data_IF_174416475331
#
_entry.id   IF_174416475331
#
_cell.length_a   1.000
_cell.length_b   1.000
_cell.length_c   1.000
_cell.angle_alpha   90.00
_cell.angle_beta   90.00
_cell.angle_gamma   90.00
#
_symmetry.space_group_name_H-M   'P 1'
#
loop_
_entity.id
_entity.type
_entity.pdbx_description
1 polymer ?
#
# COMPACT_ATOMS: atom_id res chain seq x y z
N UNK A 1 12.17 15.20 -9.81
CA UNK A 1 11.86 14.35 -8.40
C UNK A 1 10.60 15.13 -8.38
N UNK A 2 9.30 14.09 -7.80
CA UNK A 2 8.13 14.08 -7.02
C UNK A 2 7.74 15.28 -6.14
N UNK A 3 6.99 16.43 -6.31
CA UNK A 3 6.73 17.14 -5.59
C UNK A 3 5.32 17.16 -4.94
N UNK A 4 5.55 17.30 -2.76
CA UNK A 4 3.93 16.38 -2.67
C UNK A 4 3.60 17.58 -1.89
N UNK A 5 2.92 18.12 -2.05
CA UNK A 5 2.18 18.88 -0.63
C UNK A 5 1.81 18.69 0.81
N UNK A 6 1.37 17.10 0.66
CA UNK A 6 0.90 15.79 1.25
C UNK A 6 1.82 14.43 0.95
N UNK A 7 1.77 13.34 1.70
CA UNK A 7 2.41 12.36 0.97
C UNK A 7 1.09 12.00 0.96
N UNK A 8 1.00 11.03 -0.11
CA UNK A 8 -0.67 10.55 -0.59
C UNK A 8 -0.72 9.05 0.19
N UNK A 9 -1.43 8.45 1.16
CA UNK A 9 -1.26 6.81 1.59
C UNK A 9 -2.40 6.39 1.29
N UNK A 10 -2.72 5.30 0.76
CA UNK A 10 -3.85 4.70 0.73
C UNK A 10 -3.78 3.19 1.34
N UNK A 11 -5.40 3.10 1.55
CA UNK A 11 -5.17 2.39 2.30
C UNK A 11 -6.96 1.67 2.08
N UNK A 12 -7.33 0.25 2.03
CA UNK A 12 -8.29 -1.17 1.67
C UNK A 12 -9.44 -0.81 3.18
N UNK A 13 -8.89 0.07 4.39
CA UNK A 13 -10.25 -0.08 5.16
C UNK A 13 -10.84 1.43 5.76
N UNK A 14 -11.89 1.31 5.25
CA UNK A 14 -12.85 2.24 5.02
C UNK A 14 -12.55 2.99 6.27
N UNK A 15 -13.11 1.99 7.51
CA UNK A 15 -13.25 1.84 8.79
C UNK A 15 -11.50 2.98 9.24
N UNK A 16 -10.46 2.16 8.90
CA UNK A 16 -9.43 3.00 9.39
C UNK A 16 -9.48 4.37 8.83
N UNK A 17 -9.76 4.66 7.50
CA UNK A 17 -10.29 5.79 7.12
C UNK A 17 -10.69 6.80 7.92
N UNK A 18 -12.00 6.47 7.70
CA UNK A 18 -13.05 7.22 8.54
C UNK A 18 -12.91 7.37 9.93
N UNK A 19 -12.25 6.49 10.82
CA UNK A 19 -11.42 6.62 12.35
C UNK A 19 -10.25 7.85 12.13
N UNK A 20 -9.45 8.07 11.15
CA UNK A 20 -8.79 8.35 10.95
C UNK A 20 -8.82 10.31 10.66
N UNK A 21 -10.13 10.61 10.14
CA UNK A 21 -10.22 11.56 9.93
C UNK A 21 -11.46 12.28 11.13
N UNK A 22 -12.23 11.23 11.81
CA UNK A 22 -12.96 11.45 12.83
C UNK A 22 -12.50 11.90 14.34
N UNK A 23 -13.16 13.03 14.77
CA UNK A 23 -12.77 13.10 16.36
C UNK A 23 -13.12 12.46 17.35
N UNK A 24 -14.08 11.37 17.21
CA UNK A 24 -14.91 10.68 18.22
C UNK A 24 -14.90 9.27 17.63
N UNK A 25 -14.09 8.08 18.36
CA UNK A 25 -14.05 7.18 18.68
C UNK A 25 -13.08 6.05 19.51
N UNK A 26 -13.30 6.17 20.49
CA UNK A 26 -12.74 5.43 21.99
C UNK A 26 -13.45 3.76 21.57
N UNK A 27 -12.31 2.79 20.90
CA UNK A 27 -12.44 1.78 21.21
C UNK A 27 -10.94 0.75 21.52
N UNK A 28 -10.60 0.60 22.55
CA UNK A 28 -9.17 0.15 23.32
C UNK A 28 -8.88 -1.21 23.08
N UNK A 29 -7.83 -1.04 21.52
CA UNK A 29 -6.38 -2.30 21.98
C UNK A 29 -5.55 -1.01 21.66
N UNK A 30 -4.53 -1.78 22.83
CA UNK A 30 -3.33 -0.77 23.02
C UNK A 30 -2.29 -0.52 21.31
N UNK A 31 -2.13 -1.90 20.82
CA UNK A 31 -1.82 -1.72 19.69
C UNK A 31 -2.39 -0.99 18.11
N UNK A 32 -3.90 -0.84 18.08
CA UNK A 32 -4.66 0.08 17.25
C UNK A 32 -4.58 1.70 18.13
N UNK A 33 -4.70 1.82 19.37
CA UNK A 33 -4.39 3.13 19.80
C UNK A 33 -3.17 3.77 19.46
N UNK A 34 -1.95 3.31 19.33
CA UNK A 34 -0.83 4.29 19.03
C UNK A 34 -0.50 4.20 17.49
N UNK A 35 -0.60 3.38 16.81
CA UNK A 35 -1.27 3.75 15.27
C UNK A 35 -1.93 4.43 14.78
N UNK A 36 -3.03 4.32 15.58
CA UNK A 36 -4.11 5.41 15.06
C UNK A 36 -3.75 7.08 15.50
N UNK A 37 -3.21 6.73 16.90
CA UNK A 37 -3.03 8.52 16.99
C UNK A 37 -1.71 8.77 16.05
N UNK A 38 -0.84 7.99 15.72
CA UNK A 38 0.40 8.00 15.05
C UNK A 38 -0.51 8.54 13.73
N UNK A 39 -1.49 8.00 13.24
CA UNK A 39 -1.50 8.19 11.43
C UNK A 39 -2.44 9.74 11.44
N UNK A 40 -3.60 9.51 12.32
CA UNK A 40 -4.48 10.86 12.95
C UNK A 40 -3.61 12.19 12.63
N UNK A 41 -2.53 11.91 13.54
CA UNK A 41 -1.93 13.37 13.78
C UNK A 41 -0.98 13.46 12.26
N UNK A 42 -0.73 12.78 12.05
CA UNK A 42 -0.13 13.08 10.63
C UNK A 42 -1.33 13.79 9.83
N UNK A 43 -2.36 13.32 9.41
CA UNK A 43 -3.72 13.79 8.66
C UNK A 43 -3.70 15.03 9.55
N UNK A 44 -3.82 15.26 10.43
CA UNK A 44 -4.18 16.73 11.19
C UNK A 44 -3.13 17.59 10.90
N UNK A 45 -1.80 17.71 11.17
CA UNK A 45 -0.66 18.53 11.00
C UNK A 45 -0.19 18.35 8.91
N UNK A 46 -1.39 18.00 8.08
CA UNK A 46 -1.36 18.03 6.59
C UNK A 46 -0.65 17.46 6.19
N UNK A 47 0.50 16.46 6.83
CA UNK A 47 1.33 15.62 6.10
C UNK A 47 0.93 14.33 5.56
N UNK A 48 0.07 13.88 6.19
CA UNK A 48 -0.34 12.59 4.95
C UNK A 48 -2.05 12.86 4.72
N UNK A 49 -2.12 12.49 3.37
CA UNK A 49 -3.92 12.13 3.06
C UNK A 49 -3.84 10.80 2.64
N UNK A 50 -4.94 10.31 3.04
CA UNK A 50 -5.70 9.30 2.49
C UNK A 50 -6.77 9.05 2.19
N UNK A 51 -6.52 7.89 0.77
CA UNK A 51 -7.33 7.20 -0.03
C UNK A 51 -7.40 6.00 0.40
N UNK A 52 -8.68 5.74 -0.25
CA UNK A 52 -9.63 4.70 -0.13
C UNK A 52 -8.69 3.50 -1.46
N UNK A 53 -8.35 2.53 -1.36
CA UNK A 53 -8.37 2.16 -2.48
C UNK A 53 -8.86 0.37 -2.34
N UNK A 54 -9.37 -0.20 -3.57
CA UNK A 54 -10.08 -1.38 -2.84
C UNK A 54 -9.00 -2.16 -2.70
N UNK A 55 -9.14 -3.76 -1.86
CA UNK A 55 -8.18 -4.40 -1.23
C UNK A 55 -7.51 -5.42 -2.66
N UNK A 56 -8.71 -5.41 -3.91
CA UNK A 56 -7.91 -6.02 -4.91
C UNK A 56 -7.09 -5.41 -6.33
N UNK A 57 -6.56 -4.23 -5.37
CA UNK A 57 -5.71 -3.28 -6.04
C UNK A 57 -4.76 -2.57 -4.39
N UNK A 58 -4.74 -3.30 -3.61
CA UNK A 58 -3.95 -2.59 -2.93
C UNK A 58 -2.21 -3.66 -2.65
N UNK A 59 -1.56 -2.80 -3.51
CA UNK A 59 -0.32 -3.54 -3.70
C UNK A 59 0.66 -3.69 -2.11
N UNK A 60 0.50 -2.91 -0.92
CA UNK A 60 0.62 -3.52 0.19
C UNK A 60 0.81 -4.93 0.36
N UNK A 61 -0.69 -5.36 -0.12
CA UNK A 61 -0.81 -6.74 0.01
C UNK A 61 0.21 -7.84 -0.19
N UNK A 62 0.79 -7.39 -1.07
CA UNK A 62 1.81 -8.41 -2.04
C UNK A 62 3.17 -8.53 -0.79
N UNK A 63 3.68 -7.22 -0.08
CA UNK A 63 4.47 -7.30 1.09
C UNK A 63 4.16 -8.18 2.45
N UNK A 64 2.66 -8.21 2.95
CA UNK A 64 2.64 -7.91 4.43
C UNK A 64 1.21 -9.33 4.34
N UNK A 65 0.97 -10.47 3.10
CA UNK A 65 0.03 -11.48 3.08
C UNK A 65 0.69 -12.28 2.79
N UNK A 66 -0.02 -13.84 2.97
CA UNK A 66 0.06 -14.91 1.80
C UNK A 66 -1.23 -14.96 1.11
N UNK A 67 -0.97 -14.35 -0.32
CA UNK A 67 -1.87 -13.92 -1.46
C UNK A 67 -1.85 -16.03 -2.31
N UNK A 68 -2.97 -16.15 -2.48
CA UNK A 68 -3.34 -17.42 -3.53
C UNK A 68 -2.49 -16.61 -4.32
N UNK A 69 -2.08 -18.18 -5.20
CA UNK A 69 -0.92 -17.76 -6.77
C UNK A 69 -1.02 -16.63 -7.87
N UNK A 70 -2.53 -16.84 -8.16
CA UNK A 70 -3.23 -16.09 -8.89
C UNK A 70 -2.95 -14.57 -8.57
N UNK A 71 -3.98 -14.45 -7.80
CA UNK A 71 -3.69 -12.98 -7.15
C UNK A 71 -2.16 -11.90 -6.55
N UNK A 72 -1.81 -12.69 -6.29
CA UNK A 72 0.18 -12.85 -6.05
C UNK A 72 0.37 -12.17 -7.73
N UNK A 73 0.16 -12.78 -8.84
CA UNK A 73 0.83 -12.88 -9.71
C UNK A 73 0.14 -11.74 -10.75
N UNK A 74 -1.16 -11.50 -10.34
CA UNK A 74 -2.22 -10.49 -10.85
C UNK A 74 -1.07 -9.38 -10.11
N UNK A 75 -1.13 -8.96 -8.59
CA UNK A 75 -0.42 -7.63 -8.05
C UNK A 75 0.96 -7.54 -9.03
N UNK A 76 1.58 -8.85 -9.26
CA UNK A 76 3.19 -8.26 -9.87
C UNK A 76 3.34 -8.08 -11.29
N UNK A 77 2.17 -8.46 -11.99
CA UNK A 77 2.12 -7.62 -13.11
C UNK A 77 1.53 -6.33 -13.04
N UNK A 78 0.55 -5.86 -12.39
CA UNK A 78 0.22 -4.28 -12.18
C UNK A 78 1.31 -3.81 -11.91
N UNK A 79 1.80 -3.88 -11.16
CA UNK A 79 3.32 -3.15 -10.50
C UNK A 79 4.14 -2.75 -11.45
N UNK A 80 4.01 -3.54 -12.59
CA UNK A 80 5.05 -3.51 -13.86
C UNK A 80 6.28 -4.42 -13.75
N UNK A 81 6.06 -5.07 -12.17
CA UNK A 81 7.33 -6.12 -12.09
C UNK A 81 6.88 -7.25 -13.62
N UNK A 82 8.10 -7.93 -14.15
CA UNK A 82 8.03 -9.15 -14.89
C UNK A 82 8.49 -10.48 -13.58
N UNK A 83 8.26 -11.01 -14.25
CA UNK A 83 8.54 -12.53 -13.49
C UNK A 83 9.37 -13.35 -14.86
N UNK A 84 10.93 -13.49 -14.61
CA UNK A 84 11.68 -13.71 -15.87
C UNK A 84 12.15 -15.11 -15.55
N UNK A 85 12.46 -16.31 -16.02
CA UNK A 85 12.77 -16.99 -16.57
C UNK A 85 14.31 -17.01 -16.62
N UNK A 86 14.83 -17.98 -16.73
CA UNK A 86 16.61 -17.81 -16.92
C UNK A 86 16.73 -17.79 -18.37
N UNK A 87 16.07 -18.17 -18.99
CA UNK A 87 16.22 -18.27 -20.73
C UNK A 87 15.99 -17.06 -21.05
N UNK A 88 14.76 -15.89 -20.74
CA UNK A 88 14.53 -14.48 -20.54
C UNK A 88 15.29 -13.89 -20.30
N UNK A 89 15.94 -14.37 -19.05
CA UNK A 89 16.92 -13.52 -18.63
C UNK A 89 18.19 -13.03 -19.30
N UNK A 90 18.54 -14.69 -19.92
CA UNK A 90 19.45 -14.63 -21.07
C UNK A 90 19.80 -13.89 -22.36
N UNK A 91 18.28 -14.19 -22.47
CA UNK A 91 18.03 -13.59 -23.92
C UNK A 91 17.77 -11.88 -23.57
N UNK A 92 17.51 -11.10 -22.55
CA UNK A 92 17.95 -9.92 -22.23
C UNK A 92 18.75 -9.16 -22.71
N UNK A 93 19.80 -10.46 -21.88
CA UNK A 93 21.08 -9.65 -21.16
C UNK A 93 21.83 -9.71 -22.56
N UNK A 94 21.62 -10.83 -23.19
CA UNK A 94 22.19 -11.24 -25.28
C UNK A 94 21.93 -9.78 -25.80
N UNK A 95 20.43 -8.82 -25.61
CA UNK A 95 20.12 -8.10 -27.07
C UNK A 95 20.67 -6.62 -26.15
N UNK A 96 20.83 -6.37 -24.97
CA UNK A 96 21.57 -5.42 -24.41
C UNK A 96 23.12 -4.75 -25.04
N UNK A 97 23.99 -6.06 -25.64
CA UNK A 97 24.94 -6.08 -26.09
C UNK A 97 25.17 -5.68 -27.90
#
# INVERSE_FOLDING_TARGET
GFHFDKIPMYCDSKAAIAISCNHVQRSCTKYIDVRYHFIKENVKKGIVELFFVRTEHQFADLFTKALPVERFKYLVRRLGMRCLTSAELEALANKSA
#
